data_IF_591556838016
#
_entry.id   IF_591556838016
#
_cell.length_a   1.000
_cell.length_b   1.000
_cell.length_c   1.000
_cell.angle_alpha   90.00
_cell.angle_beta   90.00
_cell.angle_gamma   90.00
#
_symmetry.space_group_name_H-M   'P 1'
#
loop_
_entity.id
_entity.type
_entity.pdbx_description
1 polymer ?
#
# COMPACT_ATOMS: atom_id res chain seq x y z
N UNK A 1 -4.61 14.83 -4.10
CA UNK A 1 -4.03 14.94 -5.35
C UNK A 1 -5.53 15.36 -6.44
N UNK A 2 -5.52 16.51 -6.69
CA UNK A 2 -6.46 17.51 -7.71
C UNK A 2 -6.00 17.41 -8.58
N UNK A 3 -6.13 16.60 -9.88
CA UNK A 3 -5.93 17.16 -11.20
C UNK A 3 -7.11 17.74 -11.87
N UNK A 4 -7.39 18.80 -12.13
CA UNK A 4 -8.09 19.70 -12.46
C UNK A 4 -7.50 21.20 -13.70
N UNK A 5 -7.05 20.50 -14.87
CA UNK A 5 -7.08 21.03 -16.33
C UNK A 5 -8.29 21.54 -16.64
N UNK A 6 -8.85 22.88 -16.29
CA UNK A 6 -9.78 23.20 -17.02
C UNK A 6 -9.11 23.99 -18.04
N UNK A 7 -9.35 23.88 -19.63
CA UNK A 7 -9.08 24.46 -20.59
C UNK A 7 -10.20 24.93 -21.12
N UNK A 8 -10.59 26.51 -21.08
CA UNK A 8 -12.11 26.97 -21.64
C UNK A 8 -11.89 27.75 -22.50
N UNK A 9 -11.65 27.55 -23.76
CA UNK A 9 -11.99 28.63 -25.13
C UNK A 9 -12.91 28.22 -26.35
N UNK A 10 -13.68 29.43 -26.01
CA UNK A 10 -14.93 29.11 -27.08
C UNK A 10 -15.14 28.28 -28.55
N UNK A 11 -16.49 27.88 -28.70
CA UNK A 11 -16.96 27.57 -29.79
C UNK A 11 -17.55 26.53 -29.57
N UNK A 12 -19.12 26.11 -30.50
CA UNK A 12 -20.15 24.76 -30.32
C UNK A 12 -19.33 24.36 -31.52
N UNK A 13 -18.85 23.04 -30.64
CA UNK A 13 -18.19 21.87 -31.96
C UNK A 13 -18.19 20.28 -30.43
N UNK A 14 -19.05 19.85 -31.28
CA UNK A 14 -19.69 17.95 -30.85
C UNK A 14 -18.23 17.95 -30.04
N UNK A 15 -18.69 17.60 -28.77
CA UNK A 15 -17.38 16.97 -27.73
C UNK A 15 -16.91 16.16 -28.41
N UNK A 16 -15.40 15.82 -28.35
CA UNK A 16 -14.96 14.86 -29.55
C UNK A 16 -15.12 13.41 -28.67
N UNK A 17 -15.57 12.13 -29.49
CA UNK A 17 -16.17 10.99 -28.64
C UNK A 17 -14.57 10.81 -27.74
N UNK A 18 -14.83 10.33 -26.66
CA UNK A 18 -14.16 9.30 -25.63
C UNK A 18 -13.18 8.72 -26.41
N UNK A 19 -11.87 8.22 -25.99
CA UNK A 19 -10.63 7.65 -26.12
C UNK A 19 -11.81 6.27 -25.89
N UNK A 20 -10.72 5.18 -26.02
CA UNK A 20 -10.97 4.00 -25.54
C UNK A 20 -9.82 4.09 -24.12
N UNK A 21 -9.47 4.89 -23.82
CA UNK A 21 -8.53 4.79 -23.01
C UNK A 21 -9.27 5.75 -21.39
N UNK A 22 -10.29 7.03 -22.16
CA UNK A 22 -10.56 7.19 -21.42
C UNK A 22 -11.78 6.53 -20.88
N UNK A 23 -12.82 6.51 -21.61
CA UNK A 23 -13.83 4.83 -21.20
C UNK A 23 -12.94 4.29 -20.37
N UNK A 24 -12.57 3.22 -20.66
CA UNK A 24 -11.94 2.17 -19.30
C UNK A 24 -11.56 2.71 -17.95
N UNK A 25 -10.63 4.21 -18.19
CA UNK A 25 -10.56 4.71 -16.81
C UNK A 25 -11.94 5.31 -16.35
N UNK A 26 -12.45 6.33 -17.24
CA UNK A 26 -14.35 6.07 -16.31
C UNK A 26 -14.73 4.77 -15.42
N UNK A 27 -14.52 4.18 -16.51
CA UNK A 27 -15.17 2.55 -15.65
C UNK A 27 -14.50 2.58 -14.59
N UNK A 28 -12.92 2.51 -14.43
CA UNK A 28 -12.37 2.13 -13.23
C UNK A 28 -12.64 3.05 -12.56
N UNK A 29 -13.23 4.26 -12.43
CA UNK A 29 -13.34 5.38 -11.65
C UNK A 29 -14.69 4.90 -11.36
N UNK A 30 -15.69 4.66 -11.91
CA UNK A 30 -16.97 4.76 -11.92
C UNK A 30 -17.28 3.44 -10.56
N UNK A 31 -16.22 2.28 -11.09
CA UNK A 31 -16.16 0.93 -10.42
C UNK A 31 -15.84 1.18 -9.02
N UNK A 32 -14.30 1.67 -8.98
CA UNK A 32 -14.08 2.42 -7.40
C UNK A 32 -15.08 3.06 -6.53
N UNK A 33 -15.99 4.10 -7.24
CA UNK A 33 -16.03 5.20 -6.60
C UNK A 33 -17.76 4.39 -6.16
N UNK A 34 -18.41 2.91 -6.37
CA UNK A 34 -19.63 2.40 -6.49
C UNK A 34 -19.44 0.93 -5.64
N UNK A 35 -18.14 0.81 -5.43
CA UNK A 35 -17.96 -0.64 -4.64
C UNK A 35 -18.36 -0.69 -3.42
N UNK A 36 -18.44 -1.72 -2.85
CA UNK A 36 -19.75 -1.93 -1.62
C UNK A 36 -17.81 -2.27 -0.41
N UNK A 37 -17.87 -0.86 0.39
CA UNK A 37 -17.62 -0.97 1.58
C UNK A 37 -18.28 -1.68 3.04
N UNK A 38 -17.43 -2.90 3.45
CA UNK A 38 -17.78 -3.59 4.44
C UNK A 38 -17.34 -2.92 6.21
N UNK A 39 -18.38 -2.15 6.70
CA UNK A 39 -17.87 -1.95 7.70
C UNK A 39 -17.42 -2.88 8.90
N UNK A 40 -18.23 -3.89 8.90
CA UNK A 40 -18.13 -5.08 9.65
C UNK A 40 -17.90 -6.48 8.72
N UNK A 41 -17.04 -7.08 8.52
CA UNK A 41 -16.38 -8.37 8.01
C UNK A 41 -16.64 -9.70 8.72
N UNK A 42 -17.48 -10.38 7.76
CA UNK A 42 -17.58 -12.05 9.19
C UNK A 42 -17.19 -12.92 7.51
N UNK A 43 -17.10 -14.33 8.66
CA UNK A 43 -15.86 -14.80 7.45
C UNK A 43 -17.39 -15.28 6.71
N UNK A 44 -18.70 -15.71 6.75
CA UNK A 44 -19.26 -16.09 5.31
C UNK A 44 -19.10 -14.58 4.12
N UNK A 45 -19.07 -13.37 4.58
CA UNK A 45 -18.69 -12.26 3.76
C UNK A 45 -17.34 -12.77 3.23
N UNK A 46 -16.48 -13.05 4.08
CA UNK A 46 -14.58 -13.60 3.59
C UNK A 46 -15.31 -14.37 2.16
N UNK A 47 -15.81 -15.67 2.53
CA UNK A 47 -15.53 -16.81 1.83
C UNK A 47 -16.62 -16.24 0.74
N UNK A 48 -17.57 -15.20 0.41
CA UNK A 48 -18.11 -14.99 -0.83
C UNK A 48 -17.28 -13.53 -1.81
N UNK A 49 -16.84 -12.96 -1.43
CA UNK A 49 -15.75 -12.00 -1.92
C UNK A 49 -15.13 -12.78 -3.12
N UNK A 50 -14.68 -12.61 -4.09
CA UNK A 50 -13.97 -13.10 -5.09
C UNK A 50 -12.34 -12.31 -4.81
N UNK A 51 -11.42 -13.46 -4.98
CA UNK A 51 -9.86 -13.11 -4.53
C UNK A 51 -9.75 -11.79 -4.90
N UNK A 52 -9.76 -11.53 -6.13
CA UNK A 52 -9.25 -10.49 -6.99
C UNK A 52 -10.05 -9.23 -6.41
N UNK A 53 -10.53 -8.85 -5.24
CA UNK A 53 -11.43 -8.00 -4.51
C UNK A 53 -11.27 -7.85 -3.15
N UNK A 54 -10.84 -8.97 -2.46
CA UNK A 54 -10.90 -9.24 -1.11
C UNK A 54 -9.70 -8.77 -0.26
N UNK A 55 -8.60 -8.48 -1.08
CA UNK A 55 -7.40 -7.33 -0.44
C UNK A 55 -8.21 -5.57 -0.25
N UNK A 56 -8.81 -5.26 -1.51
CA UNK A 56 -9.91 -3.74 -1.26
C UNK A 56 -10.60 -4.14 -0.43
N UNK A 57 -12.00 -5.22 -0.40
CA UNK A 57 -12.57 -4.96 0.79
C UNK A 57 -11.96 -5.11 2.23
N UNK A 58 -10.82 -5.82 2.69
CA UNK A 58 -9.46 -5.73 3.55
C UNK A 58 -9.57 -3.98 3.94
N UNK A 59 -8.93 -3.92 3.21
CA UNK A 59 -8.17 -2.48 3.17
C UNK A 59 -9.50 -1.45 3.58
N UNK A 60 -10.23 -1.60 2.73
CA UNK A 60 -11.33 -0.74 2.76
C UNK A 60 -12.18 -0.92 4.21
N UNK A 61 -12.18 -2.20 5.37
CA UNK A 61 -12.93 -2.79 6.08
C UNK A 61 -11.47 -1.69 7.65
N UNK A 62 -10.65 -2.14 7.48
CA UNK A 62 -9.59 -1.51 8.28
C UNK A 62 -9.38 0.18 8.40
N UNK A 63 -9.36 0.73 6.97
CA UNK A 63 -9.29 2.28 6.80
C UNK A 63 -10.64 2.80 7.71
N UNK A 64 -11.97 2.19 6.90
CA UNK A 64 -13.41 2.43 7.73
C UNK A 64 -12.77 2.05 9.69
N UNK A 65 -12.78 1.14 10.21
CA UNK A 65 -11.89 0.74 11.59
C UNK A 65 -11.24 2.05 12.41
N UNK A 66 -10.35 2.86 11.66
CA UNK A 66 -9.62 3.28 12.25
C UNK A 66 -9.92 4.75 11.88
N UNK A 67 -11.33 4.85 11.64
CA UNK A 67 -11.96 5.96 10.94
C UNK A 67 -11.08 7.21 10.04
N UNK A 68 -10.25 6.35 9.39
CA UNK A 68 -9.65 7.75 8.19
C UNK A 68 -8.91 8.81 9.65
N UNK A 69 -8.37 8.08 10.75
CA UNK A 69 -7.66 9.04 11.95
C UNK A 69 -6.19 9.03 11.21
N UNK A 70 -5.37 9.56 10.37
CA UNK A 70 -4.05 9.81 9.65
C UNK A 70 -3.38 10.29 10.78
N UNK A 71 -3.56 10.90 11.78
CA UNK A 71 -2.75 11.24 12.88
C UNK A 71 -1.97 10.07 13.36
N UNK A 72 -2.97 9.74 14.04
CA UNK A 72 -2.82 8.60 14.72
C UNK A 72 -2.45 7.16 14.12
N UNK A 73 -2.45 6.77 12.90
CA UNK A 73 -2.65 5.74 11.73
C UNK A 73 -1.83 4.44 12.53
N UNK A 74 -0.47 4.57 12.93
CA UNK A 74 0.74 3.43 13.58
C UNK A 74 -0.28 3.18 14.82
N UNK A 75 -0.81 4.23 15.54
CA UNK A 75 -1.23 3.99 17.15
C UNK A 75 -2.75 2.68 17.39
N UNK A 76 -3.91 2.96 15.87
CA UNK A 76 -5.08 2.67 15.70
C UNK A 76 -4.48 1.15 14.58
N UNK A 77 -3.50 1.32 13.96
CA UNK A 77 -3.13 -0.39 13.34
C UNK A 77 -2.59 -1.04 14.64
N UNK A 78 -1.98 -0.65 15.29
CA UNK A 78 -0.94 -1.21 16.12
C UNK A 78 -2.60 -2.17 16.83
N UNK A 79 -3.37 -1.40 17.37
CA UNK A 79 -4.39 -2.08 18.13
C UNK A 79 -5.16 -3.22 17.36
N UNK A 80 -5.07 -3.32 15.72
CA UNK A 80 -5.96 -4.15 15.40
C UNK A 80 -5.35 -5.73 15.57
N UNK A 81 -5.80 -6.83 14.94
CA UNK A 81 -5.04 -8.14 15.51
C UNK A 81 -3.71 -8.04 14.30
N UNK A 82 -3.25 -9.04 14.72
CA UNK A 82 -1.99 -9.55 13.55
C UNK A 82 -2.02 -9.96 12.68
N UNK A 83 -2.80 -10.54 12.09
CA UNK A 83 -3.18 -10.72 10.48
C UNK A 83 -3.97 -9.56 9.81
N UNK A 84 -4.79 -8.13 10.45
CA UNK A 84 -4.95 -7.05 9.96
C UNK A 84 -3.56 -5.90 10.22
N UNK A 85 -2.68 -6.19 11.05
CA UNK A 85 -1.41 -5.07 11.04
C UNK A 85 -0.42 -5.63 9.95
N UNK A 86 -0.36 -7.46 10.31
CA UNK A 86 0.15 -7.99 9.09
C UNK A 86 -0.30 -7.46 7.26
N UNK A 87 -1.43 -8.03 7.27
CA UNK A 87 -2.21 -7.13 5.97
C UNK A 87 -1.42 -6.00 5.51
N UNK A 88 -1.96 -4.48 6.33
CA UNK A 88 -1.75 -3.44 6.28
C UNK A 88 -0.12 -3.37 5.93
N UNK A 89 0.54 -3.59 6.73
CA UNK A 89 2.23 -2.88 6.83
C UNK A 89 2.79 -3.73 5.61
N UNK A 90 2.32 -5.12 5.38
CA UNK A 90 2.96 -5.41 4.09
C UNK A 90 2.25 -5.02 2.60
N UNK A 91 1.18 -4.46 3.17
CA UNK A 91 0.43 -3.55 1.64
C UNK A 91 0.86 -2.26 1.43
N UNK A 92 0.78 -1.56 2.14
CA UNK A 92 1.75 -0.15 2.49
C UNK A 92 3.24 -0.41 2.08
N UNK A 93 4.18 -1.16 2.42
CA UNK A 93 5.36 -1.52 1.79
C UNK A 93 5.65 -1.68 0.83
N UNK A 94 4.83 -3.16 0.21
CA UNK A 94 3.93 -3.28 -1.14
C UNK A 94 4.15 -2.15 -2.23
N UNK A 95 2.84 -0.90 -1.59
CA UNK A 95 2.68 0.39 -2.54
C UNK A 95 3.60 0.99 -2.82
N UNK A 96 4.47 1.35 -1.32
CA UNK A 96 5.52 2.33 -1.56
C UNK A 96 6.56 2.00 -2.46
N UNK A 97 6.95 0.82 -2.16
CA UNK A 97 8.02 -0.11 -3.09
C UNK A 97 7.89 0.24 -4.47
N UNK A 98 6.78 -0.22 -5.15
CA UNK A 98 6.16 0.00 -6.55
C UNK A 98 6.44 0.96 -7.01
N UNK A 99 6.15 2.22 -5.89
CA UNK A 99 5.53 3.76 -6.33
C UNK A 99 6.77 4.21 -6.34
N UNK A 100 7.94 3.74 -5.23
CA UNK A 100 9.46 4.87 -5.49
C UNK A 100 10.42 4.36 -4.61
N UNK A 101 10.04 2.70 -4.48
CA UNK A 101 10.93 2.12 -3.54
C UNK A 101 11.07 2.08 -2.52
N UNK A 102 12.38 1.26 -1.68
CA UNK A 102 12.42 1.70 -0.08
C UNK A 102 12.65 2.62 0.01
N UNK A 103 13.33 3.50 -0.21
CA UNK A 103 13.48 5.20 -0.19
C UNK A 103 12.08 5.43 0.10
N UNK A 104 11.01 5.64 -1.23
CA UNK A 104 10.03 6.53 -0.43
C UNK A 104 8.89 5.81 0.69
N UNK A 105 9.26 4.18 1.26
CA UNK A 105 8.81 3.75 2.00
C UNK A 105 9.35 4.14 3.41
N UNK A 106 10.53 4.46 3.48
CA UNK A 106 11.22 5.45 4.38
C UNK A 106 11.54 7.03 4.65
N UNK A 107 11.19 7.20 3.64
CA UNK A 107 11.11 8.67 3.65
C UNK A 107 9.92 9.43 3.99
N UNK A 108 8.66 8.93 3.25
CA UNK A 108 7.40 8.73 3.55
C UNK A 108 7.25 8.22 5.28
N UNK A 109 5.95 8.85 5.71
CA UNK A 109 5.16 8.64 7.09
C UNK A 109 4.98 6.95 6.94
N UNK A 110 4.90 6.14 5.99
CA UNK A 110 4.67 5.17 5.82
C UNK A 110 5.96 4.62 6.72
N UNK A 111 7.26 4.65 6.56
CA UNK A 111 8.54 4.70 7.56
C UNK A 111 8.08 4.04 9.05
N UNK A 112 6.85 4.34 9.70
CA UNK A 112 6.26 4.37 10.96
C UNK A 112 6.06 2.88 11.18
N UNK A 113 6.20 2.60 9.67
CA UNK A 113 5.51 0.34 9.67
C UNK A 113 6.70 -0.03 9.84
N UNK A 114 7.99 -0.28 9.56
CA UNK A 114 8.80 -1.12 9.38
C UNK A 114 9.30 -2.50 10.19
N UNK A 115 9.33 -2.28 11.42
CA UNK A 115 9.26 -3.35 12.18
C UNK A 115 7.84 -4.10 12.26
N UNK A 116 6.44 -3.69 11.49
CA UNK A 116 5.53 -4.40 12.07
C UNK A 116 5.62 -5.39 10.17
N UNK A 117 5.76 -4.62 8.95
CA UNK A 117 5.83 -5.18 7.88
C UNK A 117 6.59 -5.98 7.85
N UNK A 118 8.36 -6.02 8.12
CA UNK A 118 8.93 -6.99 8.55
C UNK A 118 8.63 -8.41 8.87
N UNK A 119 7.67 -8.15 10.29
CA UNK A 119 7.22 -9.08 11.19
C UNK A 119 5.80 -10.09 10.37
N UNK A 120 5.20 -8.78 9.51
CA UNK A 120 3.91 -9.31 8.66
C UNK A 120 4.18 -9.45 7.30
N UNK A 121 5.28 -9.93 6.98
CA UNK A 121 5.82 -10.59 5.69
C UNK A 121 6.02 -11.80 6.08
N UNK A 122 6.63 -12.49 7.84
CA UNK A 122 6.91 -13.75 8.12
C UNK A 122 5.22 -13.95 8.40
N UNK A 123 4.18 -13.15 9.06
CA UNK A 123 3.20 -13.58 9.35
C UNK A 123 2.50 -14.49 8.23
N UNK A 124 2.12 -13.69 7.04
CA UNK A 124 1.72 -14.41 5.77
C UNK A 124 2.56 -15.40 5.11
N UNK A 125 3.53 -16.01 5.54
CA UNK A 125 4.76 -16.89 5.36
C UNK A 125 5.89 -16.37 3.80
N UNK A 126 5.52 -15.07 3.49
CA UNK A 126 6.72 -14.19 2.53
C UNK A 126 8.05 -14.72 3.35
N UNK A 127 8.95 -15.42 3.44
CA UNK A 127 10.56 -15.28 4.30
C UNK A 127 10.89 -14.49 3.34
N UNK A 128 11.28 -14.89 1.75
CA UNK A 128 11.87 -13.85 1.50
C UNK A 128 12.09 -12.34 1.41
N UNK A 129 10.46 -11.99 1.31
CA UNK A 129 10.32 -10.53 1.68
C UNK A 129 10.82 -10.06 2.86
N UNK A 130 10.76 -10.93 4.09
CA UNK A 130 10.78 -10.67 5.55
C UNK A 130 12.27 -10.67 5.78
N UNK A 131 12.96 -11.77 4.86
CA UNK A 131 14.69 -11.07 5.11
C UNK A 131 15.28 -10.09 4.35
N UNK A 132 14.57 -9.52 2.95
CA UNK A 132 14.70 -8.47 2.01
C UNK A 132 14.45 -7.33 3.35
N UNK A 133 13.19 -6.85 3.86
CA UNK A 133 12.54 -5.81 4.45
C UNK A 133 13.73 -6.11 5.72
N UNK A 134 14.07 -6.87 6.35
CA UNK A 134 14.78 -7.11 7.30
C UNK A 134 16.40 -6.35 7.04
N UNK A 135 16.85 -6.83 6.32
CA UNK A 135 17.99 -6.11 5.25
C UNK A 135 17.72 -4.29 4.73
N UNK A 136 16.66 -3.83 4.91
CA UNK A 136 16.35 -2.81 4.48
C UNK A 136 15.81 -1.99 5.86
N UNK A 137 15.81 -2.43 6.95
CA UNK A 137 15.26 -1.82 8.03
C UNK A 137 17.02 -1.63 8.86
N UNK A 138 17.74 -2.91 8.92
CA UNK A 138 19.47 -2.15 8.99
C UNK A 138 19.86 -1.23 8.37
N UNK A 139 19.71 -1.59 7.03
CA UNK A 139 20.45 -0.10 5.98
C UNK A 139 19.67 1.49 6.71
N UNK A 140 18.28 1.27 6.63
CA UNK A 140 18.09 2.40 6.83
C UNK A 140 18.37 3.19 8.49
N UNK A 141 18.36 2.39 9.58
CA UNK A 141 19.12 2.67 10.90
C UNK A 141 19.98 3.27 10.97
N UNK A 142 21.27 2.36 10.34
CA UNK A 142 22.56 2.67 9.72
C UNK A 142 22.90 3.89 9.29
N UNK A 143 21.96 4.37 8.26
CA UNK A 143 22.05 5.59 7.15
C UNK A 143 21.13 6.89 7.68
N UNK A 144 20.44 6.61 9.16
CA UNK A 144 19.09 6.99 9.29
C UNK A 144 19.44 8.68 9.59
N UNK A 145 20.46 9.12 10.40
CA UNK A 145 20.84 10.54 10.38
C UNK A 145 21.44 11.13 8.89
N UNK A 146 21.69 10.71 7.90
CA UNK A 146 22.23 10.84 6.38
C UNK A 146 20.74 11.43 5.71
N UNK A 147 19.77 10.22 6.10
CA UNK A 147 18.06 10.10 4.92
C UNK A 147 17.54 10.65 5.35
N UNK A 148 17.51 11.13 7.10
CA UNK A 148 16.69 12.22 7.48
C UNK A 148 16.99 13.51 6.97
N UNK A 149 18.35 13.40 6.59
CA UNK A 149 18.50 15.08 6.44
C UNK A 149 17.73 15.87 5.38
N UNK A 150 17.12 14.93 4.45
CA UNK A 150 16.28 14.94 3.52
C UNK A 150 14.96 15.64 3.66
N UNK A 151 14.64 15.20 4.63
CA UNK A 151 13.42 15.49 5.20
C UNK A 151 13.18 17.13 5.71
N UNK A 152 12.86 17.76 4.74
CA UNK A 152 12.14 19.23 5.11
C UNK A 152 11.41 19.46 4.70
N UNK A 153 10.40 18.50 4.08
CA UNK A 153 8.94 18.00 3.41
C UNK A 153 9.15 19.07 1.73
N UNK A 154 10.38 19.31 1.78
CA UNK A 154 9.81 19.53 -0.17
C UNK A 154 10.29 18.03 -1.09
N UNK A 155 9.40 18.68 -2.08
CA UNK A 155 9.98 17.81 -3.56
C UNK A 155 11.30 17.84 -3.87
N UNK A 156 12.38 18.67 -3.84
CA UNK A 156 13.36 19.04 -4.39
C UNK A 156 14.01 17.84 -3.41
N UNK A 157 14.18 17.92 -1.98
CA UNK A 157 14.88 17.38 -0.94
C UNK A 157 14.73 15.73 -1.13
N UNK A 158 12.73 15.35 -1.22
CA UNK A 158 12.75 14.10 -1.85
C UNK A 158 13.60 13.61 -2.82
N UNK A 159 13.33 14.19 -4.32
CA UNK A 159 14.17 14.03 -5.66
C UNK A 159 15.86 14.00 -5.02
N UNK A 160 16.31 14.20 -4.60
CA UNK A 160 17.54 14.40 -3.90
C UNK A 160 18.17 13.13 -2.43
N UNK A 161 16.95 13.12 -2.23
CA UNK A 161 17.02 11.78 -1.66
C UNK A 161 17.60 10.39 -1.89
N UNK A 162 17.15 10.39 -3.48
CA UNK A 162 17.20 9.12 -4.00
C UNK A 162 19.08 8.67 -4.20
N UNK A 163 19.70 10.10 -4.47
CA UNK A 163 21.03 9.73 -5.10
C UNK A 163 21.78 9.08 -4.48
N UNK A 164 22.62 8.66 -4.84
CA UNK A 164 23.90 7.69 -3.73
C UNK A 164 22.92 6.46 -2.65
N UNK A 165 21.71 6.62 -2.74
CA UNK A 165 20.90 6.00 -1.46
C UNK A 165 21.40 4.25 -1.93
N UNK A 166 21.79 4.19 -0.48
CA UNK A 166 21.99 2.47 0.07
C UNK A 166 20.44 1.50 0.08
N UNK A 167 19.66 2.05 -0.19
CA UNK A 167 18.47 1.20 -0.34
C UNK A 167 17.78 0.97 -1.89
N UNK A 168 18.46 2.03 -2.64
CA UNK A 168 18.05 1.65 -4.29
C UNK A 168 18.78 -0.15 -4.47
N UNK A 169 19.29 -0.56 -4.36
CA UNK A 169 20.04 -1.61 -4.79
C UNK A 169 18.69 -2.79 -4.31
N UNK A 170 18.23 -2.60 -3.29
CA UNK A 170 16.94 -3.37 -2.66
C UNK A 170 15.54 -3.41 -3.29
N UNK A 171 15.37 -2.08 -4.16
CA UNK A 171 14.21 -2.14 -4.78
C UNK A 171 14.03 -3.40 -6.50
N UNK A 172 15.56 -3.15 -6.65
CA UNK A 172 15.69 -4.37 -7.95
C UNK A 172 15.26 -5.93 -7.17
N UNK A 173 15.68 -6.03 -5.79
CA UNK A 173 15.56 -7.38 -5.29
C UNK A 173 14.15 -7.69 -4.95
N UNK A 174 13.06 -6.32 -4.64
CA UNK A 174 12.17 -6.77 -4.62
C UNK A 174 11.62 -6.65 -5.79
N UNK A 175 11.52 -6.39 -6.84
CA UNK A 175 10.73 -6.78 -8.00
C UNK A 175 10.85 -7.81 -8.34
N UNK A 176 12.47 -8.26 -8.71
CA UNK A 176 12.56 -9.84 -8.59
C UNK A 176 12.12 -10.45 -8.10
N UNK A 177 11.47 -10.69 -6.68
CA UNK A 177 10.94 -11.38 -5.86
C UNK A 177 9.36 -11.26 -6.22
N UNK A 178 9.02 -10.27 -6.78
CA UNK A 178 7.68 -10.02 -7.53
C UNK A 178 7.16 -11.27 -8.73
N UNK A 179 7.89 -10.61 -9.37
CA UNK A 179 8.08 -12.02 -10.63
C UNK A 179 8.02 -13.73 -10.20
N UNK A 180 8.33 -13.76 -9.33
CA UNK A 180 8.39 -15.44 -8.43
C UNK A 180 7.63 -15.75 -7.55
N UNK A 181 6.86 -14.32 -6.82
CA UNK A 181 6.28 -14.74 -5.53
C UNK A 181 5.31 -13.89 -5.52
N UNK A 182 3.82 -13.86 -5.51
CA UNK A 182 2.96 -12.49 -5.45
C UNK A 182 2.40 -12.44 -4.02
N UNK A 183 2.83 -11.38 -3.54
CA UNK A 183 2.89 -10.89 -1.98
C UNK A 183 1.32 -10.90 -2.00
N UNK A 184 0.26 -10.45 -2.70
CA UNK A 184 -0.93 -10.28 -3.01
C UNK A 184 -1.46 -11.60 -2.73
N UNK A 185 -0.83 -12.46 -3.44
CA UNK A 185 -1.46 -14.10 -3.27
C UNK A 185 -1.37 -14.60 -2.29
N UNK A 186 0.02 -14.49 -1.25
CA UNK A 186 -0.06 -14.76 0.16
C UNK A 186 -0.74 -14.14 1.07
N UNK A 187 -1.15 -12.69 1.36
CA UNK A 187 -2.09 -11.86 1.92
C UNK A 187 -3.33 -12.29 1.52
N UNK A 188 -3.85 -12.87 0.47
CA UNK A 188 -5.03 -13.29 0.27
C UNK A 188 -5.07 -14.82 0.67
N UNK A 189 -4.34 -15.41 0.54
CA UNK A 189 -4.18 -17.39 1.09
C UNK A 189 -4.26 -17.00 2.54
N UNK A 190 -3.49 -15.77 3.16
CA UNK A 190 -3.53 -15.75 4.97
C UNK A 190 -4.96 -15.01 5.47
N UNK A 191 -5.72 -14.28 4.90
CA UNK A 191 -6.91 -13.82 4.94
C UNK A 191 -7.89 -15.13 4.68
N UNK A 192 -8.07 -15.91 4.01
CA UNK A 192 -8.84 -17.09 3.75
C UNK A 192 -8.22 -18.16 4.71
N UNK A 193 -7.35 -18.46 5.36
CA UNK A 193 -6.88 -19.17 6.64
C UNK A 193 -7.11 -18.75 7.68
N UNK A 194 -6.89 -17.65 7.98
CA UNK A 194 -7.07 -16.85 9.21
C UNK A 194 -8.19 -15.85 9.66
N UNK A 195 -9.61 -16.37 8.96
CA UNK A 195 -10.51 -15.37 9.17
C UNK A 195 -11.01 -14.40 10.07
N UNK A 196 -10.55 -15.24 11.10
CA UNK A 196 -11.12 -14.87 13.10
C UNK A 196 -10.55 -14.07 13.21
N UNK A 197 -8.94 -13.27 12.64
CA UNK A 197 -8.23 -12.28 12.46
C UNK A 197 -8.76 -11.15 12.04
N UNK A 198 -10.01 -11.26 10.97
CA UNK A 198 -10.32 -9.94 10.10
C UNK A 198 -11.82 -9.64 10.55
N UNK A 199 -12.08 -10.54 10.89
CA UNK A 199 -13.58 -10.67 11.93
C UNK A 199 -13.99 -10.28 12.79
N UNK A 200 -15.15 -9.25 13.68
CA UNK A 200 -15.94 -9.39 14.68
C UNK A 200 -17.02 -9.83 14.51
N UNK A 201 -16.86 -11.20 15.32
CA UNK A 201 -17.52 -11.92 15.99
C UNK A 201 -17.86 -12.11 16.86
#
# INVERSE_FOLDING_TARGET
MILTSILSFFGCKKQPEKSKDEIEMDKILDDWNNRKIYKVLTSEIIDKIPDDELEQAVFDNIYENIKNDFDNEFENINKLSNGQQAFWSTWVLEGEVNNGGFNQFYFNSSGQFFEMAEIGFKTIGAEKYAELTTRANKIYAVNRERLEEFDDGTMESFSESYKDNPLNKLDDEFYDLGDKESVSELRIKYIREHKTEFTIE
#
